data_IF_944406304110
#
_entry.id   IF_944406304110
#
_cell.length_a   1.000
_cell.length_b   1.000
_cell.length_c   1.000
_cell.angle_alpha   90.00
_cell.angle_beta   90.00
_cell.angle_gamma   90.00
#
_symmetry.space_group_name_H-M   'P 1'
#
loop_
_entity.id
_entity.type
_entity.pdbx_description
1 polymer ?
#
# COMPACT_ATOMS: atom_id res chain seq x y z
N UNK A 1 -60.87 45.15 -29.48
CA UNK A 1 -61.12 44.66 -30.28
C UNK A 1 -59.76 44.40 -30.98
N UNK A 2 -58.83 43.20 -31.59
CA UNK A 2 -57.75 42.73 -31.53
C UNK A 2 -57.16 43.46 -33.01
N UNK A 3 -56.20 44.13 -33.28
CA UNK A 3 -55.09 44.40 -34.34
C UNK A 3 -54.30 43.76 -34.53
N UNK A 4 -53.75 43.22 -35.24
CA UNK A 4 -52.33 42.38 -35.42
C UNK A 4 -51.44 43.48 -36.63
N UNK A 5 -50.12 43.23 -36.25
CA UNK A 5 -49.49 43.61 -37.23
C UNK A 5 -48.64 44.74 -38.07
N UNK A 6 -47.74 44.56 -38.18
CA UNK A 6 -47.00 45.63 -38.92
C UNK A 6 -46.71 46.89 -38.42
N UNK A 7 -45.63 47.53 -37.88
CA UNK A 7 -44.28 47.92 -38.69
C UNK A 7 -43.08 48.28 -38.29
N UNK A 8 -42.08 47.68 -38.77
CA UNK A 8 -40.65 47.69 -38.85
C UNK A 8 -40.08 49.07 -37.71
N UNK A 9 -39.13 48.31 -37.22
CA UNK A 9 -37.77 49.26 -36.27
C UNK A 9 -36.89 48.20 -36.38
N UNK A 10 -35.73 48.33 -36.84
CA UNK A 10 -34.07 48.48 -37.02
C UNK A 10 -33.90 46.34 -36.27
N UNK A 11 -33.51 46.13 -37.23
CA UNK A 11 -32.20 45.42 -37.32
C UNK A 11 -31.28 46.23 -36.93
N UNK A 12 -30.14 45.45 -35.86
CA UNK A 12 -29.54 45.67 -35.37
C UNK A 12 -28.71 44.22 -35.20
N UNK A 13 -27.76 43.87 -36.00
CA UNK A 13 -26.74 42.65 -35.27
C UNK A 13 -25.63 43.47 -35.17
N UNK A 14 -25.20 43.29 -33.83
CA UNK A 14 -23.86 43.23 -32.93
C UNK A 14 -24.32 41.99 -31.74
N UNK A 15 -22.94 41.18 -31.96
CA UNK A 15 -22.30 39.91 -31.33
C UNK A 15 -22.10 40.55 -30.22
N UNK A 16 -22.78 40.60 -28.97
CA UNK A 16 -21.88 40.36 -27.78
C UNK A 16 -21.16 38.81 -27.68
N UNK A 17 -20.12 38.92 -28.09
CA UNK A 17 -19.05 38.03 -27.20
C UNK A 17 -19.47 38.08 -25.06
N UNK A 18 -20.14 36.64 -24.60
CA UNK A 18 -19.98 36.89 -23.45
C UNK A 18 -18.88 35.90 -23.10
N UNK A 19 -17.94 37.29 -22.65
CA UNK A 19 -16.18 36.41 -22.03
C UNK A 19 -17.03 35.79 -20.48
N UNK A 20 -16.87 34.50 -20.35
CA UNK A 20 -16.90 33.70 -19.48
C UNK A 20 -15.76 34.09 -18.73
N UNK A 21 -15.94 34.46 -17.27
CA UNK A 21 -15.16 34.46 -16.42
C UNK A 21 -14.51 33.08 -15.91
N UNK A 22 -13.28 32.86 -16.36
CA UNK A 22 -12.58 31.40 -16.05
C UNK A 22 -12.80 31.99 -14.20
N UNK A 23 -13.35 30.74 -13.21
CA UNK A 23 -13.08 30.88 -11.96
C UNK A 23 -11.52 30.16 -11.96
N UNK A 24 -10.99 31.14 -11.66
CA UNK A 24 -9.29 30.77 -11.24
C UNK A 24 -9.64 30.42 -10.03
N UNK A 25 -9.60 29.27 -8.97
CA UNK A 25 -9.47 28.96 -8.51
C UNK A 25 -8.05 29.43 -7.58
N UNK A 26 -7.83 30.14 -6.58
CA UNK A 26 -6.48 30.11 -6.21
C UNK A 26 -6.34 29.30 -5.25
N UNK A 27 -5.61 28.29 -5.69
CA UNK A 27 -4.82 27.26 -4.96
C UNK A 27 -3.60 28.27 -5.00
N UNK A 28 -3.32 28.17 -3.01
CA UNK A 28 -2.64 28.75 -2.82
C UNK A 28 -1.15 28.29 -3.36
N UNK A 29 -0.15 29.24 -4.06
CA UNK A 29 1.27 28.68 -4.38
C UNK A 29 2.18 28.62 -2.95
N UNK A 30 2.38 28.02 -2.56
CA UNK A 30 3.66 27.30 -1.81
C UNK A 30 5.00 27.31 -2.96
N UNK A 31 6.15 28.40 -2.34
CA UNK A 31 6.69 28.50 -3.19
C UNK A 31 8.10 27.46 -3.76
N UNK A 32 7.63 26.89 -5.18
CA UNK A 32 8.99 26.06 -5.32
C UNK A 32 10.05 26.37 -5.71
N UNK A 33 11.03 26.04 -5.18
CA UNK A 33 12.39 25.83 -5.09
C UNK A 33 12.93 25.33 -6.37
N UNK A 34 13.76 26.21 -6.70
CA UNK A 34 14.02 25.60 -8.50
C UNK A 34 15.32 24.66 -8.57
N UNK A 35 14.85 23.32 -8.42
CA UNK A 35 15.50 22.16 -9.34
C UNK A 35 15.00 22.08 -10.48
N UNK A 36 16.25 21.70 -11.62
CA UNK A 36 15.86 21.41 -13.00
C UNK A 36 15.79 20.10 -12.88
N UNK A 37 14.74 19.26 -13.67
CA UNK A 37 14.98 18.89 -15.02
C UNK A 37 13.99 18.15 -15.28
N UNK A 38 13.52 18.15 -17.02
CA UNK A 38 12.07 17.09 -16.77
C UNK A 38 12.67 15.79 -16.99
N UNK A 39 11.43 15.00 -16.64
CA UNK A 39 11.48 13.46 -17.13
C UNK A 39 9.73 12.95 -16.73
N UNK A 40 8.88 13.84 -17.74
CA UNK A 40 7.24 13.95 -16.68
C UNK A 40 6.25 12.78 -17.44
N UNK A 41 6.62 12.26 -18.88
CA UNK A 41 6.63 10.67 -18.51
C UNK A 41 7.01 9.48 -18.56
N UNK A 42 7.99 9.50 -18.91
CA UNK A 42 9.03 8.06 -18.47
C UNK A 42 9.36 7.68 -17.19
N UNK A 43 9.39 9.27 -16.35
CA UNK A 43 9.56 8.69 -14.81
C UNK A 43 8.16 8.39 -14.06
N UNK A 44 7.16 8.55 -14.47
CA UNK A 44 5.87 8.28 -14.20
C UNK A 44 5.18 6.94 -14.52
N UNK A 45 5.82 6.26 -15.83
CA UNK A 45 5.67 5.00 -16.35
C UNK A 45 6.73 4.35 -15.37
N UNK A 46 7.75 4.45 -15.08
CA UNK A 46 9.08 3.34 -14.55
C UNK A 46 8.26 3.26 -13.02
N UNK A 47 7.71 4.14 -12.80
CA UNK A 47 7.30 3.99 -11.23
C UNK A 47 6.00 3.57 -11.05
N UNK A 48 4.68 3.39 -11.86
CA UNK A 48 3.64 2.55 -12.17
C UNK A 48 4.05 1.31 -12.32
N UNK A 49 5.15 0.93 -13.67
CA UNK A 49 5.66 -0.22 -13.51
C UNK A 49 6.13 -1.26 -12.46
N UNK A 50 6.79 -0.54 -11.54
CA UNK A 50 7.53 -0.89 -10.06
C UNK A 50 5.92 -1.92 -9.30
N UNK A 51 5.17 -0.73 -9.48
CA UNK A 51 3.87 -0.81 -8.42
C UNK A 51 3.45 -2.20 -9.15
N UNK A 52 2.96 -2.26 -10.52
CA UNK A 52 2.61 -3.37 -10.90
C UNK A 52 2.95 -4.83 -10.70
N UNK A 53 4.44 -4.40 -10.65
CA UNK A 53 5.33 -6.29 -10.69
C UNK A 53 5.54 -6.46 -9.34
N UNK A 54 5.37 -5.35 -8.46
CA UNK A 54 5.78 -5.88 -6.67
C UNK A 54 4.06 -5.96 -6.06
N UNK A 55 3.06 -5.61 -6.55
CA UNK A 55 2.07 -5.75 -6.17
C UNK A 55 1.50 -4.53 -4.76
N UNK A 56 1.70 -3.28 -5.48
CA UNK A 56 1.87 -1.95 -4.77
C UNK A 56 3.29 -1.15 -4.56
N UNK A 57 2.93 0.47 -3.62
CA UNK A 57 3.80 1.20 -3.62
C UNK A 57 5.22 0.72 -2.21
N UNK A 58 4.62 -0.12 -1.30
CA UNK A 58 5.51 -0.29 -0.67
C UNK A 58 4.81 -2.30 -0.33
N UNK A 59 5.26 -3.16 -0.16
CA UNK A 59 4.94 -4.60 -0.25
C UNK A 59 6.41 -5.40 0.71
N UNK A 60 6.07 -6.04 1.46
CA UNK A 60 7.13 -6.80 2.23
C UNK A 60 7.32 -8.34 1.51
N UNK A 61 8.83 -8.51 1.55
CA UNK A 61 9.67 -9.45 1.31
C UNK A 61 10.61 -10.17 2.25
N UNK A 62 10.07 -11.15 2.53
CA UNK A 62 10.94 -12.13 3.38
C UNK A 62 11.14 -10.60 4.79
N UNK A 63 11.88 -10.71 5.09
CA UNK A 63 12.14 -9.82 6.21
C UNK A 63 12.91 -8.37 5.78
N UNK A 64 12.05 -7.77 4.72
CA UNK A 64 12.31 -6.45 4.25
C UNK A 64 10.91 -5.75 4.29
N UNK A 65 10.86 -4.34 4.37
CA UNK A 65 10.15 -3.87 4.21
C UNK A 65 10.52 -2.76 2.50
N UNK A 66 9.81 -3.53 1.48
CA UNK A 66 10.60 -2.52 0.41
C UNK A 66 9.46 -1.59 -0.77
N UNK A 67 10.14 -0.52 -1.42
CA UNK A 67 9.39 0.40 -2.05
C UNK A 67 9.27 0.60 -2.91
N UNK A 68 8.83 1.25 -3.96
CA UNK A 68 8.76 1.70 -4.86
C UNK A 68 9.67 3.32 -5.03
N UNK A 69 10.69 3.74 -5.44
CA UNK A 69 10.83 4.95 -5.93
C UNK A 69 10.48 5.77 -7.09
N UNK A 70 10.12 6.94 -6.86
CA UNK A 70 9.80 8.22 -8.19
C UNK A 70 10.58 7.48 -9.35
N UNK A 71 11.62 7.22 -9.53
CA UNK A 71 12.69 6.84 -10.44
C UNK A 71 12.18 5.29 -11.15
N UNK A 72 11.17 4.81 -10.30
CA UNK A 72 11.29 3.40 -10.37
C UNK A 72 11.96 2.48 -9.88
N UNK A 73 13.16 2.93 -9.01
CA UNK A 73 13.66 1.95 -8.44
C UNK A 73 13.48 1.07 -7.05
N UNK A 74 13.84 0.53 -6.96
CA UNK A 74 13.45 -0.52 -5.37
C UNK A 74 14.37 -0.27 -4.63
N UNK A 75 13.77 0.46 -3.38
CA UNK A 75 14.29 0.71 -1.84
C UNK A 75 14.00 -0.63 -1.46
N UNK A 76 14.64 -1.16 -0.09
CA UNK A 76 14.53 -2.12 0.44
C UNK A 76 15.01 -2.16 1.92
N UNK A 77 14.33 -1.83 3.17
CA UNK A 77 15.25 -1.58 4.74
C UNK A 77 14.68 -2.58 5.15
N UNK A 78 15.55 -3.22 6.04
CA UNK A 78 15.33 -4.74 7.02
C UNK A 78 14.53 -4.54 7.66
N UNK A 79 13.01 -4.62 7.63
CA UNK A 79 12.98 -5.17 9.13
C UNK A 79 13.39 -6.36 9.97
N UNK A 80 13.99 -5.54 10.82
CA UNK A 80 14.33 -6.52 12.27
C UNK A 80 13.21 -6.69 12.64
N UNK A 81 11.94 -7.58 12.21
CA UNK A 81 12.03 -8.60 12.66
C UNK A 81 12.71 -8.97 13.73
N UNK A 82 12.51 -9.32 15.35
CA UNK A 82 13.18 -9.53 15.84
C UNK A 82 13.80 -11.13 16.04
N UNK A 83 14.71 -11.70 16.07
CA UNK A 83 14.91 -13.06 15.89
C UNK A 83 13.79 -13.77 17.02
N UNK A 84 13.17 -14.71 16.27
CA UNK A 84 12.02 -15.13 16.71
C UNK A 84 12.63 -16.30 17.51
N UNK A 85 12.21 -15.90 18.97
CA UNK A 85 13.11 -16.42 20.28
C UNK A 85 12.42 -18.10 19.82
N UNK A 86 13.57 -19.03 20.52
CA UNK A 86 13.50 -20.14 20.46
C UNK A 86 11.88 -20.99 21.04
N UNK A 87 11.41 -20.09 21.98
CA UNK A 87 9.77 -20.65 22.23
C UNK A 87 8.87 -19.71 21.26
N UNK A 88 9.06 -18.99 21.20
CA UNK A 88 7.92 -18.17 19.31
C UNK A 88 8.19 -19.22 18.63
N UNK A 89 9.01 -19.52 18.10
CA UNK A 89 9.29 -20.76 17.11
C UNK A 89 8.71 -21.99 17.52
N UNK A 90 8.65 -22.72 18.61
CA UNK A 90 8.06 -23.81 18.96
C UNK A 90 6.25 -23.89 19.20
N UNK A 91 5.89 -22.47 19.01
CA UNK A 91 4.64 -21.93 19.30
C UNK A 91 3.91 -22.12 18.23
N UNK A 92 5.06 -21.29 16.97
CA UNK A 92 4.45 -21.33 15.59
C UNK A 92 4.43 -22.50 14.98
N UNK A 93 5.17 -23.68 15.16
CA UNK A 93 5.66 -24.82 14.64
C UNK A 93 3.95 -25.80 15.18
N UNK A 94 3.67 -24.97 15.92
CA UNK A 94 2.37 -25.94 17.25
C UNK A 94 1.18 -25.27 17.06
N UNK A 95 0.40 -24.54 16.08
CA UNK A 95 -0.62 -23.63 16.13
C UNK A 95 -0.40 -22.23 16.96
N UNK A 96 0.14 -21.71 17.18
CA UNK A 96 0.20 -20.80 18.42
C UNK A 96 0.64 -21.29 20.06
N UNK A 97 0.22 -22.53 19.80
CA UNK A 97 -0.22 -23.04 21.13
C UNK A 97 1.12 -23.48 22.32
N UNK A 98 1.55 -22.83 23.30
CA UNK A 98 2.37 -23.30 24.27
C UNK A 98 2.35 -25.02 25.11
N UNK A 99 0.74 -25.21 24.62
CA UNK A 99 0.39 -26.50 25.28
C UNK A 99 -0.23 -26.75 24.34
N UNK A 100 0.11 -28.28 24.21
CA UNK A 100 -0.71 -28.78 23.39
C UNK A 100 -0.34 -30.62 23.46
N UNK A 101 -1.24 -31.60 22.52
CA UNK A 101 -0.96 -33.17 22.82
C UNK A 101 -1.07 -33.86 21.53
N UNK A 102 0.35 -34.95 21.61
CA UNK A 102 0.85 -35.17 20.98
C UNK A 102 0.38 -36.82 21.18
N UNK A 103 -0.55 -37.18 20.26
CA UNK A 103 -0.92 -39.24 20.81
C UNK A 103 -1.00 -39.52 22.14
N UNK A 104 -1.84 -38.48 22.82
CA UNK A 104 -2.27 -38.51 23.73
C UNK A 104 -1.62 -38.02 24.91
N UNK A 105 -0.27 -37.31 24.83
CA UNK A 105 0.54 -36.89 25.95
C UNK A 105 0.67 -35.58 25.96
N UNK A 106 0.27 -35.26 26.98
CA UNK A 106 0.24 -33.53 27.14
C UNK A 106 1.86 -33.28 26.96
N UNK A 107 1.96 -32.09 26.25
CA UNK A 107 3.37 -31.51 26.05
C UNK A 107 3.09 -29.82 25.59
N UNK A 108 4.55 -29.52 26.17
CA UNK A 108 4.76 -27.49 26.60
C UNK A 108 6.24 -27.61 25.56
N UNK A 109 5.71 -26.70 24.88
CA UNK A 109 7.23 -26.14 24.49
C UNK A 109 8.11 -25.08 25.48
N UNK A 110 9.36 -25.73 25.78
CA UNK A 110 10.53 -25.01 26.50
C UNK A 110 10.59 -23.65 26.09
N UNK A 111 11.44 -22.84 27.04
CA UNK A 111 12.06 -21.67 26.53
C UNK A 111 12.85 -21.59 26.17
N UNK A 112 13.32 -22.66 25.52
CA UNK A 112 14.82 -22.98 24.26
C UNK A 112 14.13 -23.60 23.01
N UNK A 113 12.65 -23.37 23.35
CA UNK A 113 12.12 -23.81 22.00
C UNK A 113 12.22 -25.43 21.73
N UNK A 114 12.39 -26.47 22.71
CA UNK A 114 12.08 -27.55 23.07
C UNK A 114 10.46 -28.23 23.46
N UNK A 115 10.19 -29.20 22.48
CA UNK A 115 8.75 -29.80 22.82
C UNK A 115 9.44 -30.91 23.80
N UNK A 116 8.76 -30.64 25.29
CA UNK A 116 8.47 -30.85 26.37
C UNK A 116 7.28 -31.87 26.75
N UNK A 117 7.33 -33.18 26.86
CA UNK A 117 6.41 -34.19 27.19
C UNK A 117 6.25 -34.74 28.14
N UNK A 118 5.10 -34.89 29.40
CA UNK A 118 4.91 -35.79 30.37
C UNK A 118 3.58 -36.49 30.31
N UNK A 119 3.71 -37.34 31.23
CA UNK A 119 2.80 -38.75 31.40
C UNK A 119 2.28 -39.65 30.34
N UNK A 120 3.10 -39.63 29.87
CA UNK A 120 3.22 -40.86 28.24
C UNK A 120 3.51 -42.20 29.63
N UNK A 121 2.65 -43.14 29.64
CA UNK A 121 3.24 -44.66 30.15
C UNK A 121 4.45 -45.24 28.71
N UNK A 122 5.56 -45.38 29.06
CA UNK A 122 6.62 -45.80 28.24
C UNK A 122 6.14 -46.16 26.58
N UNK A 123 6.44 -44.97 26.05
CA UNK A 123 6.65 -45.75 24.67
C UNK A 123 7.97 -44.90 24.40
N UNK A 124 8.98 -45.21 24.89
CA UNK A 124 10.21 -45.19 24.40
C UNK A 124 10.68 -44.57 23.04
N UNK A 125 11.31 -43.98 22.46
CA UNK A 125 12.51 -43.11 21.56
C UNK A 125 11.64 -43.90 20.06
N UNK A 126 10.93 -43.13 19.58
CA UNK A 126 10.81 -43.53 18.01
C UNK A 126 11.57 -42.44 17.40
N UNK A 127 12.70 -42.67 16.51
CA UNK A 127 13.63 -41.91 16.06
C UNK A 127 12.67 -41.09 14.42
#
# INVERSE_FOLDING_TARGET
MKFSIFVLLTQVLSISAVVLPVTETFEKRLPSNPGTSGNAPSQSRQYQTCIDRNGGKVWLNSNKICLCNQDGTIECINTSLPPVSPYQKCLNDHEGKGKFTINGVNCICDIKGKVVCYGGTLISHLY
#
